data_IF_131540008083
#
_entry.id   IF_131540008083
#
_cell.length_a   1.000
_cell.length_b   1.000
_cell.length_c   1.000
_cell.angle_alpha   90.00
_cell.angle_beta   90.00
_cell.angle_gamma   90.00
#
_symmetry.space_group_name_H-M   'P 1'
#
loop_
_entity.id
_entity.type
_entity.pdbx_description
1 polymer ?
#
# COMPACT_ATOMS: atom_id res chain seq x y z
N UNK A 1 -50.97 19.72 -1.91
CA UNK A 1 -50.14 19.63 -3.35
C UNK A 1 -48.96 20.15 -2.77
N UNK A 2 -48.89 21.44 -2.89
CA UNK A 2 -47.45 22.22 -2.62
C UNK A 2 -47.06 21.49 -1.19
N UNK A 3 -47.45 20.68 -0.02
CA UNK A 3 -47.07 20.50 0.99
C UNK A 3 -46.43 19.00 0.38
N UNK A 4 -47.23 18.39 -0.48
CA UNK A 4 -46.54 16.98 -0.60
C UNK A 4 -45.17 17.34 -1.69
N UNK A 5 -44.87 18.01 -2.26
CA UNK A 5 -43.42 18.63 -3.46
C UNK A 5 -42.86 18.91 -2.38
N UNK A 6 -43.31 20.02 -1.58
CA UNK A 6 -42.17 20.17 -0.48
C UNK A 6 -41.60 18.92 0.51
N UNK A 7 -41.96 17.92 0.37
CA UNK A 7 -41.73 16.68 1.40
C UNK A 7 -40.77 15.55 0.59
N UNK A 8 -41.29 15.65 -0.71
CA UNK A 8 -40.45 15.02 -1.85
C UNK A 8 -39.14 15.41 -1.88
N UNK A 9 -39.34 16.99 -1.79
CA UNK A 9 -37.46 17.59 -2.00
C UNK A 9 -37.16 17.42 -1.02
N UNK A 10 -37.32 17.22 0.22
CA UNK A 10 -36.89 17.12 1.07
C UNK A 10 -36.25 16.08 1.64
N UNK A 11 -36.75 14.35 1.43
CA UNK A 11 -36.71 13.72 0.99
C UNK A 11 -35.20 13.07 -0.17
N UNK A 12 -35.90 14.03 -1.07
CA UNK A 12 -34.58 13.98 -2.35
C UNK A 12 -33.13 14.32 -1.93
N UNK A 13 -33.22 15.47 -1.45
CA UNK A 13 -32.13 16.02 -0.69
C UNK A 13 -31.31 15.62 0.62
N UNK A 14 -32.08 14.97 1.56
CA UNK A 14 -31.59 14.17 2.08
C UNK A 14 -30.80 12.46 1.80
N UNK A 15 -32.01 12.59 0.71
CA UNK A 15 -30.98 11.01 -0.11
C UNK A 15 -29.69 11.56 -0.75
N UNK A 16 -29.63 12.38 -1.26
CA UNK A 16 -28.39 13.24 -2.38
C UNK A 16 -27.39 13.08 -0.87
N UNK A 17 -27.46 14.40 -0.06
CA UNK A 17 -26.97 14.31 1.14
C UNK A 17 -25.89 12.96 2.14
N UNK A 18 -26.90 12.10 2.15
CA UNK A 18 -26.72 10.56 2.78
C UNK A 18 -25.40 9.90 2.19
N UNK A 19 -25.98 10.34 0.32
CA UNK A 19 -24.82 9.84 -0.34
C UNK A 19 -23.74 9.95 -0.97
N UNK A 20 -23.80 11.75 -0.90
CA UNK A 20 -22.40 12.09 -0.77
C UNK A 20 -21.64 11.53 0.54
N UNK A 21 -21.80 11.76 1.98
CA UNK A 21 -21.43 11.43 3.02
C UNK A 21 -20.64 9.95 2.96
N UNK A 22 -21.40 9.28 2.47
CA UNK A 22 -20.91 7.68 1.87
C UNK A 22 -19.75 7.88 1.20
N UNK A 23 -19.80 8.47 0.35
CA UNK A 23 -18.86 8.17 -0.78
C UNK A 23 -17.58 9.01 -0.34
N UNK A 24 -17.84 10.15 0.35
CA UNK A 24 -16.95 11.28 1.01
C UNK A 24 -16.14 9.85 2.48
N UNK A 25 -16.41 9.17 3.80
CA UNK A 25 -16.54 8.48 3.79
C UNK A 25 -15.75 7.13 3.70
N UNK A 26 -16.25 6.60 2.16
CA UNK A 26 -15.77 5.56 1.47
C UNK A 26 -14.19 5.73 1.52
N UNK A 27 -13.51 7.12 0.66
CA UNK A 27 -12.73 7.71 0.43
C UNK A 27 -11.71 7.55 1.38
N UNK A 28 -11.92 8.29 2.46
CA UNK A 28 -11.21 8.54 4.06
C UNK A 28 -11.16 7.08 4.32
N UNK A 29 -11.97 6.67 4.08
CA UNK A 29 -11.23 5.15 4.82
C UNK A 29 -10.49 3.91 3.78
N UNK A 30 -10.46 4.43 2.77
CA UNK A 30 -9.49 3.40 2.01
C UNK A 30 -8.15 4.50 2.15
N UNK A 31 -7.78 5.66 2.57
CA UNK A 31 -6.83 6.55 2.27
C UNK A 31 -5.81 5.70 3.63
N UNK A 32 -6.78 5.81 4.74
CA UNK A 32 -6.56 5.13 6.00
C UNK A 32 -5.88 3.83 6.03
N UNK A 33 -6.86 2.92 5.27
CA UNK A 33 -5.80 1.81 5.13
C UNK A 33 -4.78 1.49 4.27
N UNK A 34 -4.31 2.10 3.40
CA UNK A 34 -2.99 2.38 2.56
C UNK A 34 -2.48 2.73 3.28
N UNK A 35 -2.30 3.41 5.10
CA UNK A 35 -1.33 3.84 5.62
C UNK A 35 -1.61 2.89 6.49
N UNK A 36 -2.27 2.11 7.02
CA UNK A 36 -1.90 1.49 7.85
C UNK A 36 -1.16 0.01 6.70
N UNK A 37 -1.38 -0.45 5.67
CA UNK A 37 -0.85 -1.67 5.14
C UNK A 37 0.13 -0.60 4.49
N UNK A 38 0.88 0.12 4.29
CA UNK A 38 2.43 0.76 4.15
C UNK A 38 2.93 0.69 5.44
N UNK A 39 2.73 1.04 6.54
CA UNK A 39 2.94 0.39 7.80
C UNK A 39 3.35 -0.47 8.19
N UNK A 40 2.74 -1.86 7.58
CA UNK A 40 3.08 -3.18 8.11
C UNK A 40 3.93 -3.59 6.64
N UNK A 41 4.20 -2.59 5.64
CA UNK A 41 5.24 -3.41 4.63
C UNK A 41 6.54 -3.11 5.59
N UNK A 42 6.52 -1.62 5.44
CA UNK A 42 8.22 -0.96 6.76
C UNK A 42 8.59 -1.54 7.60
N UNK A 43 7.84 -2.36 8.46
CA UNK A 43 7.85 -2.92 9.52
C UNK A 43 8.44 -4.52 8.93
N UNK A 44 7.86 -4.98 8.22
CA UNK A 44 8.51 -6.74 7.59
C UNK A 44 9.78 -6.98 6.65
N UNK A 45 10.09 -5.18 6.32
CA UNK A 45 11.47 -4.96 5.64
C UNK A 45 12.72 -5.40 6.45
N UNK A 46 12.76 -4.58 7.59
CA UNK A 46 13.76 -4.61 8.19
C UNK A 46 14.43 -6.51 8.34
N UNK A 47 12.86 -7.31 8.89
CA UNK A 47 12.95 -8.57 9.08
C UNK A 47 13.57 -9.49 8.18
N UNK A 48 13.16 -9.00 6.87
CA UNK A 48 13.49 -9.90 5.56
C UNK A 48 14.93 -9.56 5.57
N UNK A 49 15.83 -8.59 5.65
CA UNK A 49 16.75 -7.81 5.51
C UNK A 49 18.23 -8.71 6.32
N UNK A 50 17.84 -8.84 7.67
CA UNK A 50 18.49 -9.57 8.79
C UNK A 50 18.61 -11.26 8.13
N UNK A 51 17.25 -11.60 7.43
CA UNK A 51 17.54 -13.14 7.26
C UNK A 51 18.08 -13.31 6.26
N UNK A 52 17.98 -12.32 4.91
CA UNK A 52 18.75 -12.68 4.13
C UNK A 52 20.20 -12.19 4.40
N UNK A 53 20.69 -11.21 4.82
CA UNK A 53 21.65 -11.07 5.35
C UNK A 53 22.75 -12.43 6.25
N UNK A 54 22.08 -12.89 7.11
CA UNK A 54 22.80 -14.54 7.19
C UNK A 54 22.97 -15.60 6.31
N UNK A 55 22.54 -15.44 4.95
CA UNK A 55 22.84 -16.22 3.93
C UNK A 55 23.41 -15.59 2.44
N UNK A 56 23.31 -14.60 2.19
CA UNK A 56 23.72 -13.49 1.09
C UNK A 56 24.54 -12.18 1.43
N UNK A 57 25.70 -12.72 1.98
CA UNK A 57 26.33 -11.37 3.05
C UNK A 57 27.25 -10.52 1.39
N UNK A 58 27.09 -11.00 0.27
CA UNK A 58 27.76 -10.16 -0.56
C UNK A 58 27.05 -9.34 -1.40
N UNK A 59 25.67 -9.43 -0.83
CA UNK A 59 24.35 -8.56 -1.58
C UNK A 59 24.73 -7.30 -0.57
N UNK A 60 25.57 -6.81 0.03
CA UNK A 60 25.58 -5.47 1.11
C UNK A 60 24.55 -4.66 0.26
N UNK A 61 25.59 -4.18 -0.93
CA UNK A 61 24.96 -3.21 -1.41
C UNK A 61 23.31 -3.14 -1.93
N UNK A 62 22.82 -4.53 -2.59
CA UNK A 62 21.22 -4.52 -2.80
C UNK A 62 20.94 -4.41 -1.37
N UNK A 63 21.42 -4.78 -0.38
CA UNK A 63 20.29 -4.16 1.39
C UNK A 63 20.59 -3.27 1.66
N UNK A 64 21.52 -2.25 1.39
CA UNK A 64 21.44 -0.82 1.23
C UNK A 64 20.45 -0.43 0.77
N UNK A 65 19.93 -0.76 -0.74
CA UNK A 65 19.30 0.02 -1.39
C UNK A 65 17.91 -0.43 -0.81
N UNK A 66 17.56 -1.38 -0.22
CA UNK A 66 16.06 -1.92 0.49
C UNK A 66 16.52 -1.01 1.50
N UNK A 67 17.05 -1.26 2.23
CA UNK A 67 16.99 -0.08 3.76
C UNK A 67 16.81 1.29 3.13
N UNK A 68 17.44 1.55 2.39
CA UNK A 68 17.47 3.50 1.92
C UNK A 68 16.01 3.73 1.22
N UNK A 69 15.02 2.86 0.55
CA UNK A 69 14.39 3.47 0.01
C UNK A 69 13.35 2.86 0.79
N UNK A 70 13.34 2.17 1.86
CA UNK A 70 12.32 2.40 3.29
C UNK A 70 12.51 3.00 3.83
N UNK A 71 13.69 3.91 4.16
CA UNK A 71 13.92 4.98 4.78
C UNK A 71 13.70 6.19 4.28
N UNK A 72 13.43 6.31 3.06
CA UNK A 72 12.76 7.39 1.99
C UNK A 72 11.62 7.32 1.85
N UNK A 73 10.84 6.03 1.37
CA UNK A 73 9.43 5.65 1.65
C UNK A 73 8.63 6.50 2.93
N UNK A 74 9.34 5.91 4.15
CA UNK A 74 9.02 6.94 5.46
C UNK A 74 8.98 8.22 5.59
N UNK A 75 10.01 8.90 4.93
CA UNK A 75 9.80 10.25 5.33
C UNK A 75 9.06 11.36 4.46
N UNK A 76 8.70 10.10 3.45
CA UNK A 76 8.14 10.87 2.17
C UNK A 76 6.85 11.72 2.91
N UNK A 77 6.82 13.29 2.63
CA UNK A 77 5.40 13.81 3.02
C UNK A 77 4.59 14.20 2.25
N UNK A 78 5.19 14.49 1.16
CA UNK A 78 3.85 14.35 -0.05
C UNK A 78 3.54 13.39 -0.43
N UNK A 79 2.10 13.41 -1.30
CA UNK A 79 1.59 12.49 -2.11
C UNK A 79 2.15 11.89 -3.04
N UNK A 80 2.68 12.36 -4.02
CA UNK A 80 3.89 12.23 -4.93
C UNK A 80 5.36 11.58 -4.80
N UNK A 81 5.86 12.39 -3.46
CA UNK A 81 7.08 11.42 -2.87
C UNK A 81 6.79 10.35 -2.09
N UNK A 82 5.42 10.05 -1.73
CA UNK A 82 5.17 8.65 -1.18
C UNK A 82 4.99 7.59 -3.07
N UNK A 83 4.55 8.08 -3.48
CA UNK A 83 4.32 7.13 -4.70
C UNK A 83 5.78 6.52 -5.77
N UNK A 84 6.42 7.95 -5.35
CA UNK A 84 7.72 7.76 -5.96
C UNK A 84 9.01 6.73 -5.11
N UNK A 85 9.06 7.41 -3.55
CA UNK A 85 9.93 6.58 -2.79
C UNK A 85 8.78 4.76 -2.65
N UNK A 86 7.39 4.63 -2.76
CA UNK A 86 6.69 3.05 -2.78
C UNK A 86 7.39 2.50 -3.91
N UNK A 87 7.82 3.03 -5.15
CA UNK A 87 7.78 2.38 -6.68
C UNK A 87 9.97 2.33 -6.42
N UNK A 88 10.39 3.05 -5.67
CA UNK A 88 11.51 2.69 -5.65
C UNK A 88 11.48 1.27 -4.57
N UNK A 89 11.16 1.30 -3.53
CA UNK A 89 11.05 0.56 -3.05
C UNK A 89 10.95 -1.14 -3.43
N UNK A 90 10.09 -0.86 -3.92
CA UNK A 90 9.41 -2.29 -4.97
C UNK A 90 10.36 -2.54 -6.01
N UNK A 91 11.01 -1.48 -6.60
CA UNK A 91 12.19 -1.93 -7.76
C UNK A 91 13.18 -3.14 -6.55
N UNK A 92 13.38 -2.17 -5.87
CA UNK A 92 14.32 -2.80 -4.75
C UNK A 92 14.40 -4.00 -4.66
N UNK A 93 12.99 -4.33 -3.79
CA UNK A 93 12.36 -5.78 -3.12
C UNK A 93 12.29 -6.41 -4.65
N UNK A 94 11.71 -6.16 -5.83
CA UNK A 94 12.31 -7.09 -7.20
C UNK A 94 13.42 -7.63 -7.19
N UNK A 95 14.97 -6.56 -7.33
CA UNK A 95 16.43 -6.95 -7.59
C UNK A 95 16.32 -7.89 -6.18
N UNK A 96 15.86 -7.66 -5.38
CA UNK A 96 16.68 -8.55 -3.91
C UNK A 96 15.60 -9.98 -4.57
N UNK A 97 14.31 -10.38 -5.22
CA UNK A 97 13.85 -11.29 -5.09
C UNK A 97 15.08 -12.09 -6.55
N UNK A 98 14.77 -11.58 -7.49
CA UNK A 98 16.41 -11.72 -8.82
C UNK A 98 17.17 -12.80 -7.93
N UNK A 99 18.01 -11.97 -6.82
CA UNK A 99 19.36 -11.86 -6.10
C UNK A 99 19.14 -13.11 -5.97
N UNK A 100 17.93 -13.45 -5.09
CA UNK A 100 17.39 -14.57 -4.17
C UNK A 100 17.67 -16.20 -4.95
N UNK A 101 17.50 -15.99 -6.24
CA UNK A 101 17.29 -16.93 -6.89
C UNK A 101 18.89 -17.77 -6.88
N UNK A 102 20.23 -17.29 -6.83
CA UNK A 102 21.10 -17.27 -6.56
C UNK A 102 21.53 -18.32 -5.23
N UNK A 103 20.69 -18.10 -4.22
CA UNK A 103 20.96 -18.58 -2.69
C UNK A 103 19.97 -19.42 -2.45
N UNK A 104 20.33 -20.92 -2.98
CA UNK A 104 19.03 -21.79 -2.81
C UNK A 104 18.74 -22.36 -1.58
N UNK A 105 19.54 -21.86 -0.67
CA UNK A 105 19.57 -22.39 0.82
C UNK A 105 18.58 -20.72 1.48
N UNK A 106 18.45 -19.88 1.15
CA UNK A 106 17.90 -18.82 1.42
C UNK A 106 16.36 -19.13 0.57
N UNK A 107 16.32 -18.93 -0.47
CA UNK A 107 15.38 -19.43 -1.23
C UNK A 107 14.29 -20.78 -0.76
N UNK A 108 14.68 -21.77 0.32
CA UNK A 108 14.18 -22.85 0.82
C UNK A 108 13.75 -22.59 2.21
N UNK A 109 14.60 -21.16 2.67
CA UNK A 109 13.96 -20.99 4.37
C UNK A 109 13.07 -20.72 4.77
N UNK A 110 12.33 -21.10 5.34
CA UNK A 110 10.58 -20.98 5.75
C UNK A 110 10.42 -19.58 6.58
N UNK A 111 11.59 -18.64 7.24
CA UNK A 111 11.13 -17.38 7.51
C UNK A 111 11.32 -16.64 6.23
N UNK A 112 12.23 -17.02 5.75
CA UNK A 112 12.49 -16.02 4.40
C UNK A 112 10.91 -16.33 3.36
N UNK A 113 10.67 -17.21 3.01
CA UNK A 113 9.08 -17.59 2.37
C UNK A 113 8.00 -16.87 3.45
N UNK A 114 8.18 -16.96 4.48
CA UNK A 114 6.65 -16.47 4.97
C UNK A 114 7.48 -15.11 5.13
N UNK A 115 8.24 -14.36 5.58
CA UNK A 115 8.24 -12.74 5.30
C UNK A 115 7.87 -12.37 3.99
N UNK A 116 8.29 -13.14 2.57
CA UNK A 116 8.39 -12.53 1.44
C UNK A 116 6.54 -12.96 1.22
N UNK A 117 5.76 -13.80 1.52
CA UNK A 117 4.47 -14.26 1.38
C UNK A 117 3.60 -13.16 1.89
N UNK A 118 4.44 -12.47 3.03
CA UNK A 118 3.78 -11.44 3.95
C UNK A 118 3.45 -10.12 3.15
N UNK A 119 5.08 -9.78 2.76
CA UNK A 119 5.07 -8.89 2.05
C UNK A 119 3.77 -8.98 0.79
N UNK A 120 4.24 -9.79 -0.32
CA UNK A 120 3.33 -9.78 -1.38
C UNK A 120 2.02 -9.53 -1.14
N UNK A 121 1.61 -9.99 0.00
CA UNK A 121 0.00 -10.19 0.48
C UNK A 121 -0.40 -8.30 0.59
N UNK A 122 0.49 -8.20 1.29
CA UNK A 122 0.91 -6.27 1.74
C UNK A 122 0.76 -5.45 0.64
N UNK A 123 1.35 -5.87 -0.48
CA UNK A 123 1.40 -5.06 -1.75
C UNK A 123 0.08 -5.77 -2.86
N UNK A 124 -0.25 -6.63 -2.71
CA UNK A 124 -1.63 -6.60 -3.18
C UNK A 124 -2.66 -6.11 -2.89
N UNK A 125 -2.90 -5.99 -0.92
CA UNK A 125 -4.00 -5.23 -0.87
C UNK A 125 -3.59 -3.46 -0.95
N UNK A 126 -2.48 -3.43 -1.15
CA UNK A 126 -1.94 -2.01 -1.66
C UNK A 126 -2.51 -1.57 -3.11
N UNK A 127 -2.81 -2.96 -3.65
CA UNK A 127 -2.66 -2.17 -5.24
C UNK A 127 -4.68 -2.69 -5.34
N UNK A 128 -5.00 -3.12 -4.85
CA UNK A 128 -6.38 -3.58 -4.48
C UNK A 128 -7.08 -2.45 -4.11
N UNK A 129 -6.50 -1.71 -3.13
CA UNK A 129 -7.09 -0.41 -1.90
C UNK A 129 -6.54 0.87 -3.27
N UNK A 130 -5.65 0.92 -3.99
CA UNK A 130 -5.46 1.89 -5.07
C UNK A 130 -6.11 2.14 -5.72
N UNK A 131 -6.91 0.75 -6.25
CA UNK A 131 -8.17 0.93 -7.30
C UNK A 131 -9.18 1.47 -6.99
N UNK A 132 -9.34 0.59 -5.93
CA UNK A 132 -10.82 1.29 -5.19
C UNK A 132 -10.84 2.69 -4.97
N UNK A 133 -9.38 3.25 -4.12
CA UNK A 133 -9.65 4.59 -4.42
C UNK A 133 -9.78 5.83 -5.25
N UNK A 134 -9.40 4.94 -6.72
CA UNK A 134 -8.97 5.89 -7.93
C UNK A 134 -10.36 5.64 -8.57
N UNK A 135 -11.21 4.24 -8.30
CA UNK A 135 -12.78 4.29 -8.82
C UNK A 135 -13.54 5.48 -7.91
N UNK A 136 -13.58 5.19 -6.97
CA UNK A 136 -14.17 6.33 -5.48
C UNK A 136 -14.03 7.68 -6.25
N UNK A 137 -13.07 7.68 -6.47
CA UNK A 137 -12.35 9.71 -6.69
C UNK A 137 -13.13 9.71 -8.44
N UNK A 138 -12.69 8.95 -8.76
CA UNK A 138 -13.85 9.14 -10.51
C UNK A 138 -15.38 9.38 -10.27
N UNK A 139 -15.67 8.12 -9.50
CA UNK A 139 -17.25 8.98 -9.22
C UNK A 139 -17.79 9.75 -8.47
N UNK A 140 -17.11 10.40 -7.46
CA UNK A 140 -17.07 12.25 -7.08
C UNK A 140 -16.47 12.91 -8.03
N UNK A 141 -15.67 13.09 -9.46
CA UNK A 141 -15.60 13.53 -9.36
C UNK A 141 -16.94 13.27 -10.90
N UNK A 142 -17.19 12.81 -11.37
CA UNK A 142 -18.55 12.81 -12.32
C UNK A 142 -20.04 12.89 -11.74
#
# INVERSE_FOLDING_TARGET
MTLAVVVILVIWIVFIYNNLVALRNNRENAFANIDVQLKQRYDLIPQLVETVKGYAKHERDLLEKVTQARTAAMSATTINGKIEADNALSSALAGLKVQVEAYPELKANQNFLQLQGEISDVENKLAATRRFFNSATKELNN
#
